data_IF_735188590729
#
_entry.id   IF_735188590729
#
_cell.length_a   1.000
_cell.length_b   1.000
_cell.length_c   1.000
_cell.angle_alpha   90.00
_cell.angle_beta   90.00
_cell.angle_gamma   90.00
#
_symmetry.space_group_name_H-M   'P 1'
#
loop_
_entity.id
_entity.type
_entity.pdbx_description
1 polymer ?
#
# COMPACT_ATOMS: atom_id res chain seq x y z
N UNK A 1 -24.46 -5.48 14.92
CA UNK A 1 -23.31 -6.37 15.72
C UNK A 1 -22.69 -7.03 14.70
N UNK A 2 -21.54 -6.88 14.61
CA UNK A 2 -20.68 -7.75 13.55
C UNK A 2 -19.82 -8.52 14.77
N UNK A 3 -19.99 -10.09 14.84
CA UNK A 3 -19.32 -11.20 15.39
C UNK A 3 -18.36 -11.92 15.31
N UNK A 4 -17.03 -11.26 14.77
CA UNK A 4 -16.15 -12.52 14.18
C UNK A 4 -15.54 -13.22 14.95
N UNK A 5 -15.06 -14.10 14.93
CA UNK A 5 -14.19 -15.20 15.52
C UNK A 5 -13.21 -14.92 15.89
N UNK A 6 -12.71 -14.89 17.46
CA UNK A 6 -11.48 -14.47 18.11
C UNK A 6 -10.52 -14.29 17.47
N UNK A 7 -9.96 -13.63 17.72
CA UNK A 7 -8.35 -13.62 16.61
C UNK A 7 -8.26 -13.29 15.22
N UNK A 8 -9.71 -13.28 14.37
CA UNK A 8 -10.04 -13.57 13.20
C UNK A 8 -9.92 -12.05 12.44
N UNK A 9 -10.09 -10.97 13.33
CA UNK A 9 -10.12 -9.70 12.75
C UNK A 9 -8.98 -9.06 11.74
N UNK A 10 -8.21 -9.37 11.46
CA UNK A 10 -7.10 -9.67 10.04
C UNK A 10 -7.93 -10.06 9.12
N UNK A 11 -8.25 -11.23 9.14
CA UNK A 11 -9.24 -11.34 7.96
C UNK A 11 -10.51 -10.61 7.43
N UNK A 12 -10.85 -10.24 8.22
CA UNK A 12 -12.09 -9.43 8.31
C UNK A 12 -11.63 -7.89 7.37
N UNK A 13 -10.37 -7.18 8.25
CA UNK A 13 -10.42 -6.04 7.37
C UNK A 13 -9.31 -5.91 5.83
N UNK A 14 -8.86 -7.76 5.53
CA UNK A 14 -7.84 -7.71 4.26
C UNK A 14 -8.75 -7.97 3.46
N UNK A 15 -10.39 -8.79 3.52
CA UNK A 15 -11.45 -8.51 2.97
C UNK A 15 -11.98 -7.49 2.39
N UNK A 16 -12.51 -6.64 3.40
CA UNK A 16 -12.56 -5.61 3.38
C UNK A 16 -11.63 -4.40 2.63
N UNK A 17 -10.34 -4.33 2.59
CA UNK A 17 -9.60 -4.07 2.34
C UNK A 17 -9.48 -4.47 0.09
N UNK A 18 -9.91 -5.73 -0.21
CA UNK A 18 -10.07 -5.84 -1.28
C UNK A 18 -11.08 -5.56 -1.78
N UNK A 19 -12.35 -5.11 -1.17
CA UNK A 19 -13.57 -4.44 -1.99
C UNK A 19 -13.54 -3.22 -1.92
N UNK A 20 -12.70 -2.24 -1.11
CA UNK A 20 -12.14 -1.14 -1.51
C UNK A 20 -11.26 -0.47 -2.44
N UNK A 21 -10.20 -1.25 -2.92
CA UNK A 21 -9.31 -1.36 -3.52
C UNK A 21 -9.79 -1.22 -5.21
N UNK A 22 -10.54 -2.75 -4.93
CA UNK A 22 -11.39 -2.83 -6.29
C UNK A 22 -12.92 -1.94 -6.80
N UNK A 23 -13.09 -1.38 -5.80
CA UNK A 23 -14.37 -0.51 -5.90
C UNK A 23 -13.82 0.54 -6.55
N UNK A 24 -13.07 1.33 -5.14
CA UNK A 24 -13.04 2.70 -4.99
C UNK A 24 -11.36 3.04 -5.59
N UNK A 25 -10.70 2.30 -5.77
CA UNK A 25 -9.15 2.84 -5.94
C UNK A 25 -9.24 2.19 -7.22
N UNK A 26 -10.03 0.95 -8.22
CA UNK A 26 -9.10 0.51 -9.15
C UNK A 26 -10.45 1.33 -10.30
N UNK A 27 -11.72 0.67 -10.03
CA UNK A 27 -12.49 1.02 -10.73
C UNK A 27 -13.39 2.29 -10.80
N UNK A 28 -13.47 3.07 -9.49
CA UNK A 28 -14.03 4.01 -9.55
C UNK A 28 -13.13 5.44 -9.23
N UNK A 29 -11.77 4.64 -8.71
CA UNK A 29 -10.60 5.82 -8.71
C UNK A 29 -11.61 7.27 -7.93
N UNK A 30 -11.62 7.49 -6.99
CA UNK A 30 -11.93 8.47 -6.03
C UNK A 30 -10.92 9.06 -5.91
N UNK A 31 -11.70 10.38 -6.08
CA UNK A 31 -9.98 11.67 -6.19
C UNK A 31 -9.35 11.60 -5.26
N UNK A 32 -10.40 12.12 -3.47
CA UNK A 32 -9.92 11.97 -2.42
C UNK A 32 -9.14 11.15 -1.84
N UNK A 33 -9.35 9.86 -2.18
CA UNK A 33 -8.29 8.49 -1.93
C UNK A 33 -7.28 8.74 -2.61
N UNK A 34 -7.36 8.64 -3.95
CA UNK A 34 -6.22 8.99 -4.88
C UNK A 34 -5.31 9.53 -4.16
N UNK A 35 -5.65 11.20 -4.38
CA UNK A 35 -4.98 12.47 -3.88
C UNK A 35 -4.31 12.05 -2.38
N UNK A 36 -4.74 12.08 -1.49
CA UNK A 36 -4.32 11.14 0.08
C UNK A 36 -3.51 10.51 -0.18
N UNK A 37 -3.49 9.20 -0.99
CA UNK A 37 -2.84 7.96 -1.24
C UNK A 37 -1.52 8.30 -1.60
N UNK A 38 -1.35 9.58 -2.76
CA UNK A 38 -0.40 10.05 -3.42
C UNK A 38 0.97 10.69 -2.39
N UNK A 39 0.20 11.66 -1.43
CA UNK A 39 0.56 12.41 -0.47
C UNK A 39 1.19 12.14 0.73
N UNK A 40 0.16 11.25 0.94
CA UNK A 40 0.33 10.99 2.48
C UNK A 40 0.74 9.27 2.74
N UNK A 41 1.14 8.61 2.32
CA UNK A 41 1.71 7.15 2.30
C UNK A 41 2.66 6.95 1.85
N UNK A 42 3.47 5.84 1.59
CA UNK A 42 4.63 5.06 0.53
C UNK A 42 3.96 4.48 -0.55
N UNK A 43 3.16 4.52 -0.43
CA UNK A 43 2.47 4.01 -1.80
C UNK A 43 2.77 4.38 -2.93
N UNK A 44 3.00 5.50 -3.32
CA UNK A 44 4.04 6.17 -4.47
C UNK A 44 5.59 5.57 -4.89
N UNK A 45 6.16 5.29 -3.49
CA UNK A 45 7.44 4.70 -3.31
C UNK A 45 7.90 3.28 -4.18
N UNK A 46 9.17 3.42 -4.36
CA UNK A 46 9.38 2.41 -5.72
C UNK A 46 10.01 0.94 -4.60
N UNK A 47 9.62 0.12 -4.98
CA UNK A 47 10.17 -1.27 -4.93
C UNK A 47 11.27 -1.84 -5.34
N UNK A 48 12.24 -1.99 -5.26
CA UNK A 48 13.27 -3.59 -5.86
C UNK A 48 12.59 -5.07 -5.77
N UNK A 49 12.61 -5.31 -7.43
CA UNK A 49 12.07 -6.78 -6.81
C UNK A 49 13.66 -7.59 -7.21
N UNK A 50 13.38 -8.49 -6.22
CA UNK A 50 14.53 -9.57 -6.20
C UNK A 50 14.01 -10.79 -6.51
N UNK A 51 14.81 -11.15 -7.60
CA UNK A 51 14.57 -12.40 -8.31
C UNK A 51 14.59 -13.50 -7.48
N UNK A 52 13.98 -14.68 -7.31
CA UNK A 52 13.58 -15.94 -6.80
C UNK A 52 13.17 -17.09 -7.86
N UNK A 53 14.40 -17.73 -8.40
CA UNK A 53 14.13 -18.51 -9.21
C UNK A 53 13.79 -18.12 -10.68
N UNK A 54 12.58 -18.53 -10.85
CA UNK A 54 11.33 -18.28 -12.10
C UNK A 54 10.38 -17.13 -11.61
N UNK A 55 10.21 -16.55 -10.42
CA UNK A 55 9.53 -15.75 -10.09
C UNK A 55 10.26 -14.33 -9.45
N UNK A 56 9.36 -13.21 -8.63
CA UNK A 56 10.14 -12.29 -8.15
C UNK A 56 9.31 -11.74 -6.73
N UNK A 57 10.36 -11.33 -5.68
CA UNK A 57 9.73 -11.39 -4.33
C UNK A 57 10.00 -9.42 -4.40
N UNK A 58 9.18 -8.86 -3.39
CA UNK A 58 9.03 -7.28 -3.03
C UNK A 58 10.55 -7.23 -2.39
N UNK A 59 11.59 -6.77 -2.15
CA UNK A 59 12.76 -6.31 -1.89
C UNK A 59 12.31 -5.27 -1.28
N UNK A 60 13.63 -4.20 -1.28
CA UNK A 60 13.69 -3.03 -0.64
C UNK A 60 13.28 -2.06 -1.33
N UNK A 61 12.68 -0.81 -0.43
CA UNK A 61 12.69 0.47 -1.27
C UNK A 61 14.07 1.10 -1.63
N UNK A 62 13.57 1.40 -3.45
CA UNK A 62 14.69 2.03 -3.93
C UNK A 62 15.29 3.17 -3.36
N UNK A 63 16.53 2.89 -3.09
CA UNK A 63 17.65 4.24 -2.04
C UNK A 63 17.79 5.17 -3.61
N UNK A 64 17.57 6.70 -3.33
CA UNK A 64 18.17 7.21 -4.04
C UNK A 64 19.81 7.40 -4.08
N UNK A 65 20.78 6.90 -3.61
CA UNK A 65 22.16 7.24 -3.77
C UNK A 65 22.39 5.75 -4.83
N UNK A 66 21.53 4.82 -5.35
CA UNK A 66 21.50 3.88 -6.30
C UNK A 66 21.38 4.82 -8.22
N UNK A 67 20.51 5.84 -8.15
CA UNK A 67 20.56 6.86 -9.21
C UNK A 67 21.80 7.95 -9.16
N UNK A 68 22.29 7.68 -10.58
CA UNK A 68 23.54 9.04 -10.57
C UNK A 68 22.89 10.46 -10.51
N UNK A 69 21.54 10.51 -10.35
CA UNK A 69 21.23 11.62 -10.43
C UNK A 69 21.26 12.30 -9.13
N UNK A 70 21.62 10.99 -8.03
CA UNK A 70 21.24 11.31 -6.32
C UNK A 70 22.53 10.79 -5.97
N UNK A 71 23.22 9.98 -6.77
CA UNK A 71 24.42 9.47 -5.85
C UNK A 71 25.29 10.13 -4.29
N UNK A 72 25.08 12.02 -4.94
CA UNK A 72 25.89 12.74 -3.80
C UNK A 72 25.19 12.97 -2.55
N UNK A 73 24.04 12.73 -2.85
CA UNK A 73 22.74 12.76 -1.66
C UNK A 73 23.80 12.62 -0.39
N UNK A 74 23.46 13.67 0.48
CA UNK A 74 23.50 12.97 1.70
C UNK A 74 22.42 12.64 2.75
N UNK A 75 23.24 11.22 3.31
CA UNK A 75 22.07 10.35 3.61
C UNK A 75 21.84 9.35 2.51
N UNK A 76 21.79 9.64 1.48
CA UNK A 76 21.16 8.91 0.28
C UNK A 76 20.75 7.43 0.50
N UNK A 77 21.24 6.53 1.53
CA UNK A 77 20.55 5.58 1.62
C UNK A 77 18.97 5.48 2.46
N UNK A 78 19.08 6.55 2.97
CA UNK A 78 17.90 6.88 3.87
C UNK A 78 17.33 8.11 3.08
N UNK A 79 16.98 8.03 2.09
CA UNK A 79 16.32 8.43 0.95
C UNK A 79 15.49 7.65 0.04
N UNK A 80 14.22 7.65 -0.26
CA UNK A 80 13.48 7.17 -0.90
C UNK A 80 13.16 7.57 -2.68
N UNK A 81 12.27 6.70 -3.43
CA UNK A 81 12.30 6.97 -5.04
C UNK A 81 10.81 6.83 -5.08
N UNK A 82 10.32 8.00 -5.80
CA UNK A 82 9.00 7.67 -6.07
C UNK A 82 9.06 7.85 -8.20
N UNK A 83 8.18 7.52 -8.76
CA UNK A 83 7.85 7.61 -10.32
C UNK A 83 7.38 8.56 -11.03
N UNK A 84 8.08 9.80 -11.45
CA UNK A 84 7.06 11.20 -11.71
C UNK A 84 6.31 11.11 -13.17
N UNK A 85 5.13 11.03 -12.92
CA UNK A 85 4.24 11.12 -14.11
C UNK A 85 4.99 12.01 -15.50
N UNK A 86 5.11 13.72 -14.90
CA UNK A 86 5.20 14.09 -15.57
C UNK A 86 6.72 14.05 -16.62
N UNK A 87 7.90 14.08 -15.94
CA UNK A 87 9.10 13.60 -16.36
C UNK A 87 9.46 12.05 -16.85
N UNK A 88 8.89 11.27 -16.39
CA UNK A 88 9.08 9.51 -16.80
C UNK A 88 10.32 9.34 -16.43
N UNK A 89 10.27 9.91 -15.10
CA UNK A 89 11.95 9.54 -14.25
C UNK A 89 11.41 9.04 -12.99
N UNK A 90 12.76 8.52 -11.78
CA UNK A 90 12.26 8.53 -10.29
C UNK A 90 12.67 9.63 -10.18
N UNK A 91 11.90 10.13 -9.16
CA UNK A 91 12.42 11.77 -8.68
C UNK A 91 12.51 11.45 -6.82
N UNK A 92 13.58 11.84 -6.20
CA UNK A 92 13.58 11.69 -4.97
C UNK A 92 12.90 12.83 -4.10
N UNK A 93 11.51 12.25 -3.36
CA UNK A 93 11.06 13.63 -2.93
C UNK A 93 11.88 14.01 -1.55
N UNK A 94 11.37 15.11 -0.88
CA UNK A 94 11.43 15.78 0.57
C UNK A 94 10.63 14.52 1.72
N UNK A 95 11.29 14.95 2.38
CA UNK A 95 10.24 13.86 3.25
C UNK A 95 10.59 12.76 4.41
N UNK A 96 12.04 12.06 3.26
CA UNK A 96 12.36 10.57 3.83
C UNK A 96 13.19 11.00 5.19
N UNK A 97 13.51 9.82 6.01
CA UNK A 97 14.11 10.07 7.12
C UNK A 97 15.32 10.78 7.27
N UNK A 98 16.39 10.58 5.69
CA UNK A 98 17.69 10.82 5.84
C UNK A 98 18.02 12.58 5.89
N UNK A 99 16.43 13.13 5.81
CA UNK A 99 16.59 14.78 6.00
C UNK A 99 16.34 15.05 6.87
N UNK A 100 15.74 14.31 7.92
CA UNK A 100 15.80 14.66 8.79
C UNK A 100 16.96 15.07 10.06
N UNK A 101 17.85 14.47 9.67
CA UNK A 101 19.23 14.26 9.94
C UNK A 101 20.34 14.35 9.07
N UNK A 102 19.73 15.31 7.94
CA UNK A 102 21.14 16.07 7.15
C UNK A 102 21.55 17.57 7.70
N UNK A 103 22.85 17.31 8.26
CA UNK A 103 23.30 18.68 8.73
C UNK A 103 23.76 19.99 7.29
N UNK A 104 23.48 19.37 6.02
CA UNK A 104 24.13 20.28 5.07
C UNK A 104 22.12 20.48 4.70
N UNK A 105 21.48 20.09 4.06
CA UNK A 105 20.66 19.86 3.07
C UNK A 105 19.42 19.55 4.34
N UNK A 106 19.31 21.18 5.15
CA UNK A 106 18.36 21.39 6.46
C UNK A 106 16.73 21.95 5.90
N UNK A 107 15.90 22.12 6.58
CA UNK A 107 15.07 22.43 5.95
C UNK A 107 13.59 21.67 5.14
N UNK A 108 14.19 20.13 4.62
CA UNK A 108 13.74 19.68 3.28
C UNK A 108 12.86 18.27 4.04
N UNK A 109 12.86 18.14 5.11
CA UNK A 109 12.11 17.39 6.54
C UNK A 109 10.66 17.65 6.40
N UNK A 110 10.07 17.16 5.27
CA UNK A 110 8.48 17.89 4.89
C UNK A 110 8.02 16.75 3.82
N UNK A 111 6.41 16.95 3.74
CA UNK A 111 5.73 16.24 2.96
C UNK A 111 5.38 16.91 1.32
N UNK A 112 6.38 18.02 1.17
CA UNK A 112 5.84 18.58 0.02
C UNK A 112 6.40 18.10 -1.29
N UNK A 113 5.61 17.50 -2.39
CA UNK A 113 5.63 16.37 -3.33
C UNK A 113 6.92 17.62 -4.69
N UNK A 114 8.15 17.52 -4.05
CA UNK A 114 9.31 18.38 -4.57
C UNK A 114 10.70 17.42 -4.71
N UNK A 115 11.09 18.13 -5.74
CA UNK A 115 12.37 16.89 -5.95
C UNK A 115 13.45 17.82 -4.71
N UNK A 116 13.66 16.50 -4.12
CA UNK A 116 14.34 16.99 -2.99
C UNK A 116 16.12 17.86 -3.27
N UNK A 117 16.70 17.59 -4.75
CA UNK A 117 17.82 18.52 -5.38
C UNK A 117 17.34 19.98 -6.06
N UNK A 118 16.19 19.57 -6.45
CA UNK A 118 16.12 21.03 -7.67
C UNK A 118 14.75 21.91 -7.05
N UNK A 119 13.56 21.11 -6.02
CA UNK A 119 12.50 21.64 -6.05
C UNK A 119 11.57 21.27 -7.24
N UNK A 120 11.28 20.54 -8.04
CA UNK A 120 11.03 20.65 -9.05
C UNK A 120 9.81 19.61 -8.67
N UNK A 121 8.36 19.96 -8.88
CA UNK A 121 7.13 19.79 -8.41
C UNK A 121 6.90 17.63 -9.18
N UNK A 122 6.74 17.04 -8.19
CA UNK A 122 6.30 15.06 -8.41
C UNK A 122 5.23 15.21 -8.43
N UNK A 123 4.84 14.85 -9.59
CA UNK A 123 3.42 14.19 -10.05
C UNK A 123 3.47 12.56 -9.51
N UNK A 124 3.28 11.88 -8.34
CA UNK A 124 3.52 10.71 -8.19
C UNK A 124 2.55 9.98 -8.94
N UNK A 125 3.53 8.80 -9.40
CA UNK A 125 2.22 7.68 -10.41
C UNK A 125 2.15 6.42 -9.26
N UNK A 126 1.14 6.35 -8.83
CA UNK A 126 0.71 4.68 -7.96
C UNK A 126 0.67 3.88 -8.78
N UNK A 127 0.49 3.72 -10.01
CA UNK A 127 0.45 2.33 -10.52
C UNK A 127 0.98 2.50 -11.71
N UNK A 128 2.13 1.55 -12.22
CA UNK A 128 2.65 1.31 -13.93
C UNK A 128 1.57 0.98 -14.93
N UNK A 129 0.15 0.26 -14.33
CA UNK A 129 -0.64 -0.49 -15.36
C UNK A 129 -0.92 0.43 -16.16
N UNK A 130 -1.27 0.28 -17.25
CA UNK A 130 -1.09 0.98 -18.86
C UNK A 130 0.03 1.76 -19.04
N UNK A 131 1.15 1.90 -18.48
CA UNK A 131 2.10 2.44 -18.56
C UNK A 131 3.45 1.99 -18.34
N UNK A 132 3.57 0.88 -18.05
CA UNK A 132 4.40 -0.06 -18.04
C UNK A 132 5.16 -0.69 -18.72
N UNK A 133 6.59 -1.07 -18.81
CA UNK A 133 7.81 -1.66 -19.65
C UNK A 133 7.79 -3.16 -19.97
N UNK A 134 6.84 -3.72 -18.45
CA UNK A 134 7.16 -4.74 -18.43
C UNK A 134 6.17 -5.27 -17.30
N UNK A 135 6.27 -7.03 -17.18
CA UNK A 135 5.44 -7.65 -15.96
C UNK A 135 5.86 -8.44 -15.44
N UNK A 136 6.33 -8.75 -14.29
CA UNK A 136 6.86 -9.36 -12.95
C UNK A 136 6.05 -10.60 -12.64
N UNK A 137 6.18 -11.54 -12.59
CA UNK A 137 5.46 -12.77 -12.13
C UNK A 137 5.60 -12.83 -10.25
N UNK A 138 5.07 -11.73 -9.59
CA UNK A 138 5.84 -11.35 -8.13
C UNK A 138 4.70 -12.90 -7.24
N UNK A 139 5.75 -13.16 -6.46
CA UNK A 139 5.16 -14.32 -5.23
C UNK A 139 4.80 -13.46 -3.70
N UNK A 140 3.90 -13.93 -3.27
CA UNK A 140 3.41 -13.53 -2.40
C UNK A 140 2.86 -14.78 -1.41
N UNK A 141 2.97 -14.67 0.16
CA UNK A 141 2.95 -15.26 0.76
C UNK A 141 1.44 -15.46 1.34
N UNK A 142 1.05 -16.71 1.76
CA UNK A 142 -0.76 -16.49 1.97
C UNK A 142 -1.00 -17.85 2.75
N UNK A 143 0.02 -17.09 4.18
CA UNK A 143 -0.40 -17.95 5.62
C UNK A 143 -1.13 -18.45 5.71
N UNK A 144 -2.67 -17.93 5.25
CA UNK A 144 -3.94 -18.58 5.71
C UNK A 144 -4.17 -20.15 4.84
N UNK A 145 -3.45 -20.62 3.89
CA UNK A 145 -3.20 -21.59 3.49
C UNK A 145 -2.29 -22.41 3.53
N UNK A 146 -0.86 -21.89 3.81
CA UNK A 146 0.40 -22.45 4.17
C UNK A 146 1.18 -22.61 2.60
N UNK A 147 0.63 -21.60 1.99
CA UNK A 147 1.41 -21.57 0.33
C UNK A 147 1.40 -20.19 0.26
N UNK A 148 2.25 -20.30 -1.19
CA UNK A 148 2.34 -18.58 -2.02
C UNK A 148 1.67 -18.65 -3.04
N UNK A 149 0.90 -17.43 -3.00
CA UNK A 149 0.19 -16.88 -4.66
C UNK A 149 1.09 -16.28 -5.27
N UNK A 150 1.16 -16.18 -6.97
CA UNK A 150 1.98 -15.80 -7.69
C UNK A 150 1.15 -15.19 -8.59
N UNK A 151 1.50 -13.69 -8.78
CA UNK A 151 0.45 -12.82 -9.37
C UNK A 151 1.66 -11.57 -10.19
N UNK A 152 1.01 -11.62 -11.59
CA UNK A 152 1.85 -10.52 -12.55
C UNK A 152 1.60 -9.02 -11.57
N UNK A 153 2.83 -8.42 -11.32
CA UNK A 153 2.65 -7.10 -11.21
C UNK A 153 3.59 -6.26 -12.85
N UNK A 154 2.69 -5.26 -13.09
CA UNK A 154 3.08 -4.15 -13.81
C UNK A 154 4.76 -3.33 -13.24
N UNK A 155 5.83 -3.80 -13.83
CA UNK A 155 7.21 -2.89 -13.69
C UNK A 155 7.82 -2.28 -14.62
N UNK A 156 8.62 -1.42 -14.06
CA UNK A 156 9.24 -0.50 -14.94
C UNK A 156 10.85 -1.30 -14.71
N UNK A 157 12.01 -1.10 -15.84
CA UNK A 157 13.59 -1.47 -15.63
C UNK A 157 13.84 -0.08 -15.14
N UNK A 158 14.85 0.35 -14.47
CA UNK A 158 15.69 1.22 -14.05
C UNK A 158 17.07 1.55 -14.50
N UNK A 159 17.92 1.82 -14.70
CA UNK A 159 19.73 1.82 -14.73
C UNK A 159 19.95 2.48 -13.21
N UNK A 160 21.12 1.87 -12.95
CA UNK A 160 21.47 2.08 -11.61
C UNK A 160 22.85 3.04 -12.10
N UNK A 161 23.53 3.64 -11.28
CA UNK A 161 24.45 4.10 -11.24
C UNK A 161 25.83 3.32 -11.37
N UNK A 162 26.06 2.10 -10.86
CA UNK A 162 26.64 0.99 -11.24
C UNK A 162 26.41 0.18 -12.69
N UNK A 163 25.63 1.20 -13.40
CA UNK A 163 25.31 0.25 -14.54
C UNK A 163 23.83 -0.82 -15.09
N UNK A 164 24.29 -1.41 -13.86
CA UNK A 164 23.02 -2.86 -13.74
C UNK A 164 21.72 -2.37 -13.85
N UNK A 165 20.64 -2.99 -13.88
CA UNK A 165 19.12 -2.59 -14.13
C UNK A 165 18.94 -3.56 -13.00
N UNK A 166 17.59 -2.50 -12.22
CA UNK A 166 16.59 -2.85 -11.32
C UNK A 166 15.23 -2.67 -12.05
N UNK A 167 14.87 -3.74 -11.86
CA UNK A 167 13.17 -4.20 -11.95
C UNK A 167 12.70 -3.65 -10.66
N UNK A 168 11.40 -2.55 -11.35
CA UNK A 168 10.45 -2.10 -9.81
C UNK A 168 9.34 -1.63 -10.22
N UNK A 169 8.74 -2.39 -8.94
CA UNK A 169 7.22 -1.63 -8.61
C UNK A 169 7.10 -0.40 -7.98
N UNK A 170 5.90 -0.26 -8.02
CA UNK A 170 5.20 0.61 -7.02
C UNK A 170 4.78 0.00 -5.53
N UNK A 171 4.86 0.42 -4.22
CA UNK A 171 4.33 -0.48 -3.26
C UNK A 171 2.81 -0.43 -3.67
N UNK A 172 2.15 0.34 -3.93
CA UNK A 172 0.48 0.40 -4.33
C UNK A 172 0.48 -1.35 -5.46
N UNK A 173 1.28 -0.76 -6.51
CA UNK A 173 0.97 -1.81 -7.72
C UNK A 173 1.39 -3.26 -6.69
N UNK A 174 2.02 -3.40 -5.88
CA UNK A 174 2.67 -4.65 -5.53
C UNK A 174 1.17 -4.76 -4.30
N UNK A 175 0.67 -3.95 -3.38
CA UNK A 175 -0.79 -3.71 -2.82
C UNK A 175 -1.82 -4.69 -3.76
N UNK A 176 -2.28 -3.52 -4.12
CA UNK A 176 -2.83 -4.36 -5.55
C UNK A 176 -2.97 -5.81 -5.66
N UNK A 177 -1.64 -6.08 -6.10
CA UNK A 177 -1.37 -7.59 -6.06
C UNK A 177 -1.98 -8.39 -5.09
N UNK A 178 -1.24 -8.30 -3.84
CA UNK A 178 -1.08 -8.67 -2.49
C UNK A 178 -2.78 -8.96 -2.29
N UNK A 179 -3.53 -8.21 -2.08
CA UNK A 179 -4.85 -7.96 -2.11
C UNK A 179 -5.77 -8.76 -3.53
N UNK A 180 -5.11 -9.11 -4.08
CA UNK A 180 -5.78 -9.67 -5.61
C UNK A 180 -6.97 -8.83 -6.27
N UNK A 181 -6.37 -7.38 -6.21
CA UNK A 181 -7.29 -6.76 -7.61
C UNK A 181 -7.12 -6.95 -8.86
N UNK A 182 -8.50 -7.48 -9.32
CA UNK A 182 -8.44 -7.85 -10.58
C UNK A 182 -8.26 -6.66 -11.19
N UNK A 183 -7.13 -6.91 -12.21
CA UNK A 183 -6.69 -5.32 -13.20
C UNK A 183 -6.42 -6.02 -14.36
N UNK A 184 -7.06 -6.37 -15.35
CA UNK A 184 -7.00 -7.67 -16.52
C UNK A 184 -4.68 -8.17 -16.48
N UNK A 185 -4.36 -8.41 -15.22
CA UNK A 185 -3.33 -9.05 -15.70
C UNK A 185 -3.21 -10.68 -14.90
N UNK A 186 -2.38 -11.64 -15.06
CA UNK A 186 -2.08 -12.77 -14.79
C UNK A 186 -1.61 -13.44 -13.64
N UNK A 187 -1.53 -14.66 -13.66
CA UNK A 187 -1.49 -15.02 -11.97
C UNK A 187 -2.91 -15.28 -11.59
N UNK A 188 -2.71 -15.55 -10.44
CA UNK A 188 -3.82 -15.96 -9.42
C UNK A 188 -4.57 -14.92 -8.62
N UNK A 189 -5.33 -14.38 -9.58
CA UNK A 189 -6.35 -13.43 -9.44
C UNK A 189 -7.83 -14.11 -8.75
N UNK A 190 -8.47 -13.23 -7.83
CA UNK A 190 -9.81 -14.13 -7.86
C UNK A 190 -10.79 -13.79 -9.00
N UNK A 191 -11.53 -14.49 -9.30
CA UNK A 191 -12.20 -14.57 -10.59
C UNK A 191 -13.38 -14.02 -9.85
N UNK A 192 -13.89 -13.71 -9.11
CA UNK A 192 -14.98 -12.97 -7.96
C UNK A 192 -14.50 -12.63 -6.98
N UNK A 193 -15.78 -11.75 -5.73
CA UNK A 193 -15.89 -11.71 -4.30
C UNK A 193 -16.65 -12.95 -3.87
N UNK A 194 -16.93 -14.32 -4.78
CA UNK A 194 -17.39 -15.41 -4.24
C UNK A 194 -16.20 -16.35 -4.69
N UNK A 195 -14.94 -16.14 -4.45
CA UNK A 195 -14.08 -17.02 -5.17
C UNK A 195 -13.18 -17.66 -3.95
N UNK A 196 -13.14 -18.04 -3.18
CA UNK A 196 -12.89 -18.78 -1.61
C UNK A 196 -11.94 -19.08 -1.84
N UNK A 197 -11.07 -19.62 -3.07
CA UNK A 197 -9.62 -19.98 -3.14
C UNK A 197 -9.14 -19.17 -2.89
N UNK A 198 -9.56 -18.03 -3.16
CA UNK A 198 -8.20 -16.88 -3.22
C UNK A 198 -7.79 -16.12 -2.42
N UNK A 199 -6.84 -15.82 -1.48
CA UNK A 199 -6.46 -14.91 -0.39
C UNK A 199 -7.48 -13.14 -0.52
N UNK A 200 -8.27 -12.85 0.43
CA UNK A 200 -8.60 -11.83 1.08
C UNK A 200 -9.80 -11.61 -0.10
N UNK A 201 -10.32 -12.42 -0.49
CA UNK A 201 -11.78 -12.45 -1.28
C UNK A 201 -12.78 -12.43 -0.23
N UNK A 202 -13.98 -11.68 -0.03
CA UNK A 202 -15.00 -11.80 0.55
C UNK A 202 -15.45 -13.24 1.22
N UNK A 203 -15.43 -13.76 0.36
CA UNK A 203 -15.93 -15.64 0.29
C UNK A 203 -14.98 -16.12 1.23
N UNK A 204 -13.09 -16.13 0.94
CA UNK A 204 -12.30 -16.17 1.50
C UNK A 204 -12.28 -16.02 3.47
N UNK A 205 -13.05 -14.63 3.46
CA UNK A 205 -12.46 -14.42 4.47
C UNK A 205 -13.95 -15.14 5.24
N UNK A 206 -15.10 -15.72 5.06
CA UNK A 206 -16.22 -16.15 5.90
C UNK A 206 -15.58 -17.37 6.40
N UNK A 207 -14.73 -18.24 5.62
CA UNK A 207 -14.20 -19.47 6.62
C UNK A 207 -13.32 -19.22 7.62
N UNK A 208 -12.46 -17.69 7.74
CA UNK A 208 -12.10 -17.14 9.11
C UNK A 208 -13.07 -16.70 10.33
N UNK A 209 -13.84 -15.92 10.10
CA UNK A 209 -14.49 -14.73 10.97
C UNK A 209 -15.54 -15.01 10.87
N UNK A 210 -16.10 -16.09 10.18
CA UNK A 210 -18.09 -16.32 10.83
C UNK A 210 -18.93 -15.43 9.92
N UNK A 211 -18.43 -14.63 9.33
CA UNK A 211 -19.07 -13.62 9.16
C UNK A 211 -19.85 -13.87 7.50
N UNK A 212 -20.72 -13.55 7.24
CA UNK A 212 -21.42 -13.85 5.83
C UNK A 212 -20.69 -12.60 5.09
N UNK A 213 -20.29 -12.91 3.58
CA UNK A 213 -19.34 -12.43 2.83
C UNK A 213 -20.31 -10.37 2.21
N UNK A 214 -21.65 -10.95 2.37
CA UNK A 214 -22.65 -9.44 2.27
C UNK A 214 -22.58 -8.46 2.88
N UNK A 215 -22.06 -9.31 4.29
CA UNK A 215 -21.72 -8.35 5.53
C UNK A 215 -20.59 -7.58 5.18
N UNK A 216 -19.56 -8.21 4.65
CA UNK A 216 -18.28 -8.08 4.41
C UNK A 216 -17.98 -6.83 3.78
N UNK A 217 -18.46 -7.43 2.03
CA UNK A 217 -19.20 -6.25 0.95
C UNK A 217 -19.64 -5.45 1.37
N UNK A 218 -20.73 -4.85 2.01
CA UNK A 218 -22.19 -3.67 2.73
C UNK A 218 -21.04 -3.06 3.93
N UNK A 219 -20.36 -3.64 4.51
CA UNK A 219 -19.78 -3.06 5.63
C UNK A 219 -18.54 -1.81 4.41
N UNK A 220 -17.73 -2.54 3.92
CA UNK A 220 -16.91 -1.99 2.83
C UNK A 220 -17.22 -0.51 1.87
N UNK A 221 -18.64 -1.49 1.59
CA UNK A 221 -19.28 0.06 0.97
C UNK A 221 -19.70 1.45 1.05
N UNK A 222 -20.37 0.72 2.49
CA UNK A 222 -20.68 2.03 3.17
C UNK A 222 -19.69 2.93 4.17
N UNK A 223 -18.42 1.97 4.41
CA UNK A 223 -17.39 2.65 4.83
C UNK A 223 -16.73 3.37 3.82
N UNK A 224 -16.58 3.31 2.81
CA UNK A 224 -16.23 4.03 1.58
C UNK A 224 -16.78 5.01 1.55
N UNK A 225 -18.10 4.72 1.20
CA UNK A 225 -19.05 6.25 0.72
C UNK A 225 -19.57 7.17 1.97
N UNK A 226 -19.26 7.00 3.20
CA UNK A 226 -18.57 7.40 4.51
C UNK A 226 -17.45 8.50 4.52
N UNK A 227 -16.31 7.58 4.29
CA UNK A 227 -15.14 8.21 4.29
C UNK A 227 -15.23 8.85 2.82
N UNK A 228 -15.78 9.14 1.79
CA UNK A 228 -15.38 9.67 0.34
C UNK A 228 -16.40 11.20 0.96
N UNK A 229 -17.67 10.62 1.29
CA UNK A 229 -18.79 12.32 1.06
C UNK A 229 -18.28 12.86 2.41
N UNK A 230 -17.40 12.78 3.73
CA UNK A 230 -16.95 13.73 4.47
C UNK A 230 -15.66 13.84 4.68
N UNK A 231 -15.05 13.47 2.95
CA UNK A 231 -13.62 13.11 3.43
C UNK A 231 -12.23 12.66 4.43
N UNK A 232 -12.74 11.91 4.77
CA UNK A 232 -11.91 10.86 5.73
C UNK A 232 -12.44 10.51 6.73
N UNK A 233 -13.94 11.28 7.29
CA UNK A 233 -14.27 11.00 8.89
C UNK A 233 -14.76 9.20 8.87
N UNK A 234 -14.24 8.41 9.07
CA UNK A 234 -14.14 6.92 9.32
C UNK A 234 -13.14 6.95 10.54
N UNK A 235 -13.54 6.26 11.78
CA UNK A 235 -12.86 6.02 12.79
C UNK A 235 -13.20 4.61 13.39
N UNK A 236 -11.49 4.07 13.14
CA UNK A 236 -11.88 2.48 13.71
C UNK A 236 -11.39 3.26 15.52
N UNK A 237 -11.94 2.46 16.50
CA UNK A 237 -11.88 2.41 17.98
C UNK A 237 -11.18 1.33 17.98
N UNK A 238 -10.12 1.13 18.45
CA UNK A 238 -9.65 -0.12 19.20
C UNK A 238 -8.85 -0.02 20.13
N UNK A 239 -8.76 -1.75 21.11
CA UNK A 239 -8.18 -1.65 22.29
C UNK A 239 -7.69 -3.15 22.33
N UNK A 240 -7.25 -3.95 23.96
CA UNK A 240 -6.39 -4.95 24.15
C UNK A 240 -7.18 -5.65 23.81
N UNK A 241 -8.42 -6.29 23.04
CA UNK A 241 -8.91 -7.57 22.44
C UNK A 241 -8.17 -7.83 21.20
N UNK A 242 -7.56 -7.06 20.40
CA UNK A 242 -7.22 -7.02 19.18
C UNK A 242 -5.67 -6.69 19.91
N UNK A 243 -4.87 -5.64 20.55
CA UNK A 243 -3.37 -5.65 20.71
C UNK A 243 -2.89 -6.89 21.28
N UNK A 244 -3.79 -7.67 22.26
CA UNK A 244 -2.96 -8.89 23.33
C UNK A 244 -3.12 -9.94 22.44
N UNK A 245 -3.49 -9.78 20.58
CA UNK A 245 -2.95 -11.16 20.23
C UNK A 245 -1.53 -11.07 19.64
N UNK A 246 -0.72 -12.43 19.48
CA UNK A 246 0.57 -12.98 18.88
C UNK A 246 0.80 -12.03 18.07
N UNK A 247 -0.31 -11.89 16.76
CA UNK A 247 -0.37 -10.80 16.06
C UNK A 247 -1.11 -9.86 15.38
N UNK A 248 -1.55 -9.36 16.88
CA UNK A 248 -2.08 -7.76 17.16
C UNK A 248 -1.66 -6.79 15.92
N UNK A 249 -0.47 -6.66 15.81
CA UNK A 249 0.69 -5.73 14.74
C UNK A 249 0.13 -6.01 13.21
N UNK A 250 -0.25 -7.16 13.45
CA UNK A 250 -1.17 -7.47 11.59
C UNK A 250 -2.50 -6.65 11.70
N UNK A 251 -2.99 -7.47 12.55
CA UNK A 251 -4.55 -6.93 12.85
C UNK A 251 -4.66 -5.35 12.90
N UNK A 252 -4.09 -4.59 13.70
CA UNK A 252 -4.03 -3.18 13.50
C UNK A 252 -3.08 -2.42 12.55
N UNK A 253 -2.71 -2.96 11.39
CA UNK A 253 -1.81 -2.63 10.09
C UNK A 253 -2.93 -3.11 9.59
N UNK A 254 -3.77 -4.22 9.49
CA UNK A 254 -4.85 -4.09 8.26
C UNK A 254 -6.20 -2.98 9.00
N UNK A 255 -6.27 -2.75 9.70
CA UNK A 255 -7.44 -2.04 9.95
C UNK A 255 -6.91 -0.21 9.49
N UNK A 256 -5.46 -0.04 9.96
CA UNK A 256 -5.00 1.23 10.00
C UNK A 256 -4.60 1.38 7.68
N UNK A 257 -4.35 0.57 7.50
CA UNK A 257 -4.40 0.48 5.58
C UNK A 257 -5.52 0.65 5.16
N UNK A 258 -6.72 0.30 5.57
CA UNK A 258 -8.04 0.46 5.61
C UNK A 258 -8.33 1.76 5.46
N UNK A 259 -8.13 2.42 6.62
CA UNK A 259 -7.99 3.98 6.74
C UNK A 259 -7.13 4.82 5.86
N UNK A 260 -5.95 4.60 5.96
CA UNK A 260 -5.53 5.22 4.70
C UNK A 260 -5.65 5.47 3.81
N UNK A 261 -6.28 3.86 2.99
CA UNK A 261 -6.85 3.90 1.66
C UNK A 261 -8.05 5.32 1.69
N UNK A 262 -8.59 5.40 2.58
CA UNK A 262 -9.93 6.20 2.74
C UNK A 262 -9.78 7.55 3.34
N UNK A 263 -8.17 7.72 3.47
CA UNK A 263 -7.87 9.02 3.63
C UNK A 263 -8.06 9.54 5.22
N UNK A 264 -8.67 8.61 5.98
CA UNK A 264 -8.69 8.83 7.57
C UNK A 264 -7.74 9.26 8.46
N UNK A 265 -6.41 8.95 8.06
CA UNK A 265 -5.74 9.45 9.43
C UNK A 265 -5.18 11.10 9.18
N UNK A 266 -5.12 11.71 10.34
CA UNK A 266 -5.04 12.79 10.28
C UNK A 266 -6.00 14.04 10.36
N UNK A 267 -7.44 13.44 10.25
CA UNK A 267 -8.39 14.11 9.92
C UNK A 267 -9.83 14.17 10.90
N UNK A 268 -10.18 15.25 11.45
CA UNK A 268 -11.23 15.47 12.19
C UNK A 268 -12.54 14.15 12.85
N UNK A 269 -12.69 13.39 13.31
CA UNK A 269 -13.65 12.40 12.87
C UNK A 269 -13.18 11.37 12.08
N UNK A 270 -11.84 11.15 11.66
CA UNK A 270 -11.65 9.92 11.48
C UNK A 270 -10.02 9.66 11.94
N UNK A 271 -9.88 8.15 11.30
CA UNK A 271 -8.49 7.68 11.84
C UNK A 271 -8.39 6.42 12.97
N UNK A 272 -7.47 6.03 13.89
CA UNK A 272 -7.11 5.20 14.23
C UNK A 272 -7.19 5.87 15.44
N UNK A 273 -8.23 5.60 16.92
CA UNK A 273 -8.59 5.71 17.90
C UNK A 273 -7.83 4.39 18.97
N UNK A 274 -6.51 4.53 18.94
CA UNK A 274 -6.90 3.37 19.98
C UNK A 274 -6.36 3.80 21.67
N UNK A 275 -6.84 2.92 22.56
CA UNK A 275 -7.41 2.96 23.95
C UNK A 275 -7.03 1.40 24.57
N UNK A 276 -5.82 1.77 25.15
CA UNK A 276 -5.74 0.68 26.07
C UNK A 276 -5.59 1.01 27.66
N UNK A 277 -4.08 1.17 28.28
CA UNK A 277 -4.26 2.35 29.69
C UNK A 277 -3.63 3.27 29.31
N UNK A 278 -3.70 4.06 30.65
CA UNK A 278 -3.25 5.40 30.57
C UNK A 278 -1.48 5.93 30.43
N UNK A 279 -1.52 6.36 29.18
CA UNK A 279 -0.03 6.27 28.35
C UNK A 279 0.26 7.65 28.15
N UNK A 280 -0.86 8.67 27.93
CA UNK A 280 -0.96 10.22 27.65
C UNK A 280 -0.88 11.42 28.71
#
# INVERSE_FOLDING_TARGET
WVAINAGQDGAWWMAIKHVLLTEAHHQKQVPYFTDYTQKYTDAPYLVELTKHGATYRAGQLLRANRLAAYQSVENGDWQFLMWDRNTQRAKMPKGSVGYRWANKETGKWNLLLEDGVDNSPIDPQLTFLGESNGVAKVEFDDFGEGRNVFRDVPVRNIQLANGSIATVATVYGLLMAQYGVVRGLGGEYPTSYDDETQAYTPAWAEKYTGMNRDVIIRFAREWATTAEKTNGRCTVIIGAGINHWYHGNLMYRAAIQALMFCGCIGVNGGGLAHYVGQEK
#
